data_IF_519532841070
#
_entry.id   IF_519532841070
#
_cell.length_a   1.000
_cell.length_b   1.000
_cell.length_c   1.000
_cell.angle_alpha   90.00
_cell.angle_beta   90.00
_cell.angle_gamma   90.00
#
_symmetry.space_group_name_H-M   'P 1'
#
loop_
_entity.id
_entity.type
_entity.pdbx_description
1 polymer ?
#
# COMPACT_ATOMS: atom_id res chain seq x y z
N UNK A 1 -23.54 18.51 -9.22
CA UNK A 1 -22.86 18.35 -7.65
C UNK A 1 -21.69 17.10 -8.48
N UNK A 2 -20.96 17.74 -8.66
CA UNK A 2 -19.56 16.43 -8.82
C UNK A 2 -19.04 15.50 -8.00
N UNK A 3 -18.89 14.21 -8.31
CA UNK A 3 -18.78 13.05 -7.57
C UNK A 3 -17.63 13.34 -6.20
N UNK A 4 -16.75 14.60 -6.67
CA UNK A 4 -15.44 14.42 -5.97
C UNK A 4 -15.48 15.27 -4.31
N UNK A 5 -16.99 15.62 -3.74
CA UNK A 5 -17.27 16.03 -2.27
C UNK A 5 -17.66 15.12 -1.86
N UNK A 6 -18.56 14.09 -2.61
CA UNK A 6 -18.82 12.86 -1.36
C UNK A 6 -17.61 12.15 -0.95
N UNK A 7 -18.18 11.36 0.01
CA UNK A 7 -17.31 10.32 0.79
C UNK A 7 -17.61 9.09 0.22
N UNK A 8 -15.69 8.84 0.50
CA UNK A 8 -15.14 8.12 -0.25
C UNK A 8 -14.67 6.62 0.76
N UNK A 9 -13.42 6.97 1.32
CA UNK A 9 -12.63 6.17 2.05
C UNK A 9 -12.74 6.59 3.56
N UNK A 10 -13.17 5.87 4.55
CA UNK A 10 -13.79 6.28 5.65
C UNK A 10 -12.80 5.36 7.02
N UNK A 11 -11.87 6.12 7.98
CA UNK A 11 -11.51 5.79 9.13
C UNK A 11 -12.08 5.81 10.02
N UNK A 12 -12.25 4.64 10.95
CA UNK A 12 -12.44 5.34 12.73
C UNK A 12 -11.38 5.44 13.05
N UNK A 13 -11.23 6.15 13.89
CA UNK A 13 -9.57 6.21 14.82
C UNK A 13 -10.39 6.15 16.48
N UNK A 14 -9.59 5.53 17.43
CA UNK A 14 -9.69 4.74 18.04
C UNK A 14 -9.59 6.19 19.21
N UNK A 15 -10.10 6.28 20.17
CA UNK A 15 -10.13 7.09 21.26
C UNK A 15 -8.80 6.30 22.46
N UNK A 16 -8.82 7.41 23.38
CA UNK A 16 -7.72 7.02 24.26
C UNK A 16 -8.30 5.96 25.19
N UNK A 17 -9.85 5.25 25.13
CA UNK A 17 -10.33 4.06 25.64
C UNK A 17 -10.38 3.22 25.25
N UNK A 18 -9.75 2.92 23.93
CA UNK A 18 -9.27 1.95 22.69
C UNK A 18 -10.63 1.54 21.95
N UNK A 19 -11.97 2.76 22.19
CA UNK A 19 -13.13 2.10 21.54
C UNK A 19 -13.14 3.45 20.59
N UNK A 20 -13.55 2.68 19.01
CA UNK A 20 -13.55 3.48 17.85
C UNK A 20 -14.77 4.42 17.62
N UNK A 21 -14.45 5.48 17.45
CA UNK A 21 -15.29 6.31 17.44
C UNK A 21 -15.66 6.43 15.86
N UNK A 22 -16.48 7.97 15.65
CA UNK A 22 -17.62 7.56 14.10
C UNK A 22 -16.67 7.68 13.13
N UNK A 23 -16.61 7.09 11.55
CA UNK A 23 -15.79 7.72 10.81
C UNK A 23 -15.68 8.77 10.33
N UNK A 24 -14.40 8.98 10.08
CA UNK A 24 -13.68 10.23 9.91
C UNK A 24 -13.50 9.88 7.99
N UNK A 25 -14.19 10.60 7.44
CA UNK A 25 -14.49 10.34 5.68
C UNK A 25 -13.18 10.84 5.52
N UNK A 26 -12.76 10.69 3.91
CA UNK A 26 -11.95 11.31 2.92
C UNK A 26 -13.24 11.06 1.82
N UNK A 27 -12.77 12.93 1.01
CA UNK A 27 -13.64 12.96 -0.24
C UNK A 27 -13.02 12.57 -1.40
N UNK A 28 -13.97 11.92 -2.37
CA UNK A 28 -13.17 11.37 -3.74
C UNK A 28 -11.69 12.12 -4.34
N UNK A 29 -12.34 13.65 -4.34
CA UNK A 29 -11.42 14.80 -4.52
C UNK A 29 -9.92 14.04 -3.76
N UNK A 30 -10.33 14.49 -2.63
CA UNK A 30 -8.84 14.21 -1.73
C UNK A 30 -7.84 12.62 -1.30
N UNK A 31 -9.20 11.64 -2.35
CA UNK A 31 -8.30 9.92 -2.47
C UNK A 31 -7.58 9.83 -3.42
N UNK A 32 -8.53 10.92 -4.55
CA UNK A 32 -7.68 10.86 -6.08
C UNK A 32 -6.45 12.13 -6.17
N UNK A 33 -6.32 13.08 -5.04
CA UNK A 33 -5.28 13.54 -4.96
C UNK A 33 -3.95 12.95 -4.34
N UNK A 34 -4.17 11.97 -3.13
CA UNK A 34 -3.03 10.90 -2.95
C UNK A 34 -2.87 10.01 -3.89
N UNK A 35 -3.83 9.20 -4.51
CA UNK A 35 -3.56 8.79 -5.50
C UNK A 35 -2.12 9.19 -6.59
N UNK A 36 -2.87 9.97 -6.84
CA UNK A 36 -1.94 10.94 -7.96
C UNK A 36 -0.54 11.08 -7.41
N UNK A 37 -0.42 11.59 -6.06
CA UNK A 37 0.60 11.98 -5.60
C UNK A 37 1.83 10.55 -5.25
N UNK A 38 1.25 9.50 -4.88
CA UNK A 38 1.90 8.32 -4.56
C UNK A 38 2.10 7.91 -5.82
N UNK A 39 1.71 7.69 -6.86
CA UNK A 39 1.94 7.10 -8.02
C UNK A 39 2.85 7.88 -9.05
N UNK A 40 2.36 9.39 -8.82
CA UNK A 40 3.67 9.87 -9.07
C UNK A 40 5.01 9.90 -8.43
N UNK A 41 4.71 9.43 -7.33
CA UNK A 41 5.91 9.38 -6.73
C UNK A 41 7.12 7.86 -6.80
N UNK A 42 6.23 7.01 -7.33
CA UNK A 42 6.28 5.40 -7.36
C UNK A 42 7.09 5.47 -9.09
N UNK A 43 6.38 6.41 -10.08
CA UNK A 43 7.36 6.53 -11.20
C UNK A 43 8.60 7.58 -11.10
N UNK A 44 8.76 8.37 -9.97
CA UNK A 44 10.26 8.79 -9.84
C UNK A 44 11.15 8.14 -9.40
N UNK A 45 10.43 7.21 -8.94
CA UNK A 45 11.59 6.21 -8.11
C UNK A 45 11.84 4.89 -9.40
N UNK A 46 11.37 5.43 -10.11
CA UNK A 46 11.73 4.36 -11.69
C UNK A 46 10.64 2.93 -11.46
N UNK A 47 9.36 3.16 -10.74
CA UNK A 47 8.50 2.13 -11.25
C UNK A 47 8.16 2.35 -12.35
N UNK A 48 7.24 1.69 -13.37
CA UNK A 48 7.19 1.53 -14.88
C UNK A 48 5.69 1.05 -14.99
N UNK A 49 4.68 1.21 -16.09
CA UNK A 49 3.65 0.63 -16.24
C UNK A 49 4.57 -0.75 -16.95
N UNK A 50 3.27 -1.36 -16.20
CA UNK A 50 3.81 -3.21 -16.03
C UNK A 50 4.34 -3.68 -14.84
N UNK A 51 5.13 -2.83 -14.52
CA UNK A 51 6.00 -3.15 -13.34
C UNK A 51 5.25 -3.72 -11.51
N UNK A 52 5.45 -4.70 -11.21
CA UNK A 52 4.80 -5.21 -9.91
C UNK A 52 5.05 -4.39 -9.14
N UNK A 53 4.28 -3.84 -7.86
CA UNK A 53 4.31 -3.45 -6.70
C UNK A 53 3.13 -3.99 -5.53
N UNK A 54 3.83 -4.69 -4.75
CA UNK A 54 3.53 -5.75 -3.82
C UNK A 54 3.10 -4.54 -2.35
N UNK A 55 1.84 -5.37 -2.44
CA UNK A 55 1.25 -4.39 -1.02
C UNK A 55 0.64 -5.32 -0.42
N UNK A 56 1.65 -5.06 1.16
CA UNK A 56 1.94 -5.94 2.42
C UNK A 56 0.91 -5.09 3.63
N UNK A 57 -0.17 -5.39 3.97
CA UNK A 57 -0.91 -4.36 4.94
C UNK A 57 -2.12 -5.02 5.08
N UNK A 58 -2.42 -4.73 6.79
CA UNK A 58 -3.65 -4.80 7.27
C UNK A 58 -4.69 -4.08 6.30
N UNK A 59 -5.92 -4.23 5.81
CA UNK A 59 -6.97 -3.37 5.07
C UNK A 59 -7.22 -2.06 6.23
N UNK A 60 -6.76 -1.09 5.66
CA UNK A 60 -6.84 0.57 5.60
C UNK A 60 -6.81 1.27 4.40
N UNK A 61 -7.50 2.42 4.62
CA UNK A 61 -6.93 3.17 3.58
C UNK A 61 -6.11 3.69 2.75
N UNK A 62 -5.15 3.89 3.31
CA UNK A 62 -3.64 3.82 2.56
C UNK A 62 -3.46 2.71 1.56
N UNK A 63 -3.90 1.67 1.64
CA UNK A 63 -3.83 0.63 1.28
C UNK A 63 -4.43 0.40 -0.29
N UNK A 64 -5.83 0.93 0.09
CA UNK A 64 -6.43 1.19 -1.08
C UNK A 64 -6.26 2.47 -1.72
N UNK A 65 -5.34 3.18 -1.67
CA UNK A 65 -4.82 4.98 -2.34
C UNK A 65 -3.76 3.89 -3.00
N UNK A 66 -3.17 2.82 -2.42
CA UNK A 66 -1.65 2.22 -3.27
C UNK A 66 -2.25 1.45 -4.33
N UNK A 67 -2.99 0.57 -4.36
CA UNK A 67 -4.05 -0.22 -4.91
C UNK A 67 -4.16 0.57 -6.60
N UNK A 68 -4.87 1.63 -5.67
CA UNK A 68 -5.64 2.77 -6.86
C UNK A 68 -4.74 3.66 -7.58
N UNK A 69 -3.64 3.81 -6.94
CA UNK A 69 -2.10 4.50 -7.55
C UNK A 69 -1.57 3.55 -9.06
N UNK A 70 -1.20 2.02 -8.02
CA UNK A 70 -0.85 1.40 -9.07
C UNK A 70 -1.39 1.38 -10.45
N UNK A 71 -3.05 1.16 -10.40
CA UNK A 71 -4.23 1.22 -11.32
C UNK A 71 -3.97 2.26 -12.66
N UNK A 72 -3.98 3.64 -11.55
CA UNK A 72 -4.21 4.95 -12.35
C UNK A 72 -2.54 5.07 -13.39
N UNK A 73 -1.52 4.79 -12.73
CA UNK A 73 -0.30 4.39 -13.53
C UNK A 73 -0.11 3.28 -14.14
N UNK A 74 -0.57 2.01 -14.71
CA UNK A 74 -0.91 1.28 -15.22
C UNK A 74 0.19 0.13 -14.27
N UNK A 75 0.42 0.26 -13.38
CA UNK A 75 1.42 -1.15 -12.25
C UNK A 75 0.34 -1.89 -12.17
N UNK A 76 1.46 -3.02 -11.55
CA UNK A 76 0.34 -4.07 -11.02
C UNK A 76 0.76 -4.25 -9.65
N UNK A 77 -0.60 -4.53 -8.80
CA UNK A 77 -0.36 -4.39 -7.75
C UNK A 77 -1.11 -5.79 -7.43
N UNK A 78 0.24 -6.06 -6.51
CA UNK A 78 0.37 -7.68 -5.97
C UNK A 78 0.15 -7.43 -4.41
N UNK A 79 -1.20 -8.04 -4.01
CA UNK A 79 -1.46 -8.02 -2.62
C UNK A 79 -0.46 -9.11 -1.45
N UNK A 80 0.07 -9.60 -0.60
CA UNK A 80 0.52 -9.98 0.46
C UNK A 80 -0.38 -10.46 1.65
N UNK A 81 -0.73 -11.59 1.87
CA UNK A 81 -1.58 -11.86 2.88
C UNK A 81 -0.72 -12.49 3.81
N UNK A 82 -1.21 -11.45 5.16
CA UNK A 82 -0.62 -12.01 6.64
C UNK A 82 -0.72 -13.37 6.87
N UNK A 83 -1.33 -14.09 6.58
CA UNK A 83 -1.85 -15.59 7.43
C UNK A 83 -0.77 -16.52 6.28
N UNK A 84 -0.18 -16.19 5.43
CA UNK A 84 0.53 -17.50 4.86
C UNK A 84 2.10 -16.95 5.22
N UNK A 85 2.68 -16.50 6.17
CA UNK A 85 3.91 -16.66 6.66
C UNK A 85 4.73 -15.60 5.58
N UNK A 86 5.81 -15.65 6.55
CA UNK A 86 6.73 -14.84 5.81
C UNK A 86 7.89 -15.53 4.78
N UNK A 87 7.47 -16.91 4.72
CA UNK A 87 8.57 -18.12 3.42
C UNK A 87 7.23 -17.22 2.34
N UNK A 88 5.90 -17.08 2.24
CA UNK A 88 5.36 -16.57 1.23
C UNK A 88 5.70 -15.49 0.41
N UNK A 89 5.45 -14.69 1.39
CA UNK A 89 6.21 -13.02 0.64
C UNK A 89 7.19 -13.09 0.31
N UNK A 90 8.56 -14.04 0.64
CA UNK A 90 9.44 -14.30 0.18
C UNK A 90 9.29 -15.06 -1.28
N UNK A 91 8.61 -15.89 -1.58
CA UNK A 91 8.49 -16.55 -2.74
C UNK A 91 7.24 -16.16 -3.32
N UNK A 92 6.68 -14.98 -3.54
CA UNK A 92 6.19 -13.97 -4.28
C UNK A 92 6.66 -12.63 -5.00
N UNK A 93 7.81 -12.31 -4.00
CA UNK A 93 8.14 -11.54 -4.44
C UNK A 93 9.58 -11.66 -5.29
N UNK A 94 10.08 -13.05 -4.99
CA UNK A 94 10.73 -13.73 -5.87
C UNK A 94 10.71 -14.29 -7.31
N UNK A 95 9.16 -14.96 -7.11
CA UNK A 95 8.93 -15.59 -8.55
C UNK A 95 7.92 -14.06 -8.99
N UNK A 96 7.68 -12.96 -9.15
CA UNK A 96 6.82 -11.93 -9.64
C UNK A 96 8.38 -10.66 -9.82
N UNK A 97 9.75 -11.10 -9.50
CA UNK A 97 10.81 -9.90 -9.18
C UNK A 97 10.27 -9.12 -8.97
N UNK A 98 9.90 -8.65 -7.77
CA UNK A 98 9.02 -7.55 -7.30
C UNK A 98 10.19 -7.32 -7.03
N UNK A 99 10.36 -5.41 -7.02
CA UNK A 99 11.27 -4.19 -6.71
C UNK A 99 10.73 -3.52 -5.61
N UNK A 100 10.27 -3.34 -6.01
CA UNK A 100 9.15 -2.40 -4.38
C UNK A 100 7.43 -2.71 -3.70
N UNK A 101 7.80 -3.11 -2.39
CA UNK A 101 7.00 -3.03 -2.05
C UNK A 101 6.43 -1.77 -0.88
N UNK A 102 5.00 -1.99 -0.90
CA UNK A 102 4.42 -0.70 -0.02
C UNK A 102 3.63 -1.35 0.89
N UNK A 103 3.72 -0.88 2.29
CA UNK A 103 3.52 -1.99 3.57
C UNK A 103 3.03 -1.48 5.15
N UNK A 104 2.91 -2.14 5.74
CA UNK A 104 2.45 -1.46 6.74
C UNK A 104 3.79 -1.09 7.94
N UNK A 105 4.12 -0.75 8.95
CA UNK A 105 5.19 -0.73 10.02
C UNK A 105 5.13 -1.34 10.36
N UNK A 106 4.23 -2.46 10.77
CA UNK A 106 4.46 -4.10 11.30
C UNK A 106 5.00 -4.92 10.62
N UNK A 107 5.41 -4.65 8.89
CA UNK A 107 5.67 -5.61 8.04
C UNK A 107 7.24 -5.42 8.01
N UNK A 108 7.86 -4.31 8.41
CA UNK A 108 9.50 -3.68 8.07
C UNK A 108 10.48 -4.91 8.38
N UNK A 109 10.44 -5.35 9.51
CA UNK A 109 11.05 -6.45 9.98
C UNK A 109 11.24 -7.51 9.46
N UNK A 110 9.76 -8.43 8.87
CA UNK A 110 9.72 -9.13 8.26
C UNK A 110 10.73 -9.00 7.33
N UNK A 111 10.12 -8.14 6.09
CA UNK A 111 10.62 -7.68 5.16
C UNK A 111 12.18 -7.79 5.30
N UNK A 112 12.91 -7.21 6.00
CA UNK A 112 13.82 -6.96 6.42
C UNK A 112 14.65 -8.46 6.59
N UNK A 113 13.81 -8.96 7.14
CA UNK A 113 14.42 -10.92 7.87
C UNK A 113 14.59 -11.56 6.41
N UNK A 114 13.70 -11.50 5.57
CA UNK A 114 13.97 -11.81 4.13
C UNK A 114 14.78 -11.24 3.13
N UNK A 115 14.71 -9.97 3.28
CA UNK A 115 15.71 -9.34 1.75
C UNK A 115 16.63 -9.98 1.60
N UNK A 116 17.50 -10.31 2.36
CA UNK A 116 18.74 -11.35 1.97
C UNK A 116 18.71 -12.34 0.74
N UNK A 117 17.46 -12.59 0.54
CA UNK A 117 16.80 -13.97 -0.30
C UNK A 117 16.20 -13.48 -1.82
N UNK A 118 15.83 -12.06 -1.00
CA UNK A 118 15.15 -11.45 -2.39
C UNK A 118 15.81 -10.13 -3.12
N UNK A 119 16.67 -10.52 -3.80
CA UNK A 119 17.49 -10.00 -4.44
C UNK A 119 16.92 -8.91 -5.66
N UNK A 120 15.91 -9.18 -5.91
CA UNK A 120 14.97 -7.71 -6.82
C UNK A 120 14.67 -6.79 -6.08
N UNK A 121 14.55 -7.18 -4.66
CA UNK A 121 13.92 -6.15 -3.87
C UNK A 121 14.58 -5.16 -3.55
N UNK A 122 14.38 -4.11 -3.63
CA UNK A 122 15.24 -2.69 -3.77
C UNK A 122 14.00 -1.30 -3.19
N UNK A 123 13.47 -1.49 -2.46
CA UNK A 123 12.49 -0.49 -2.14
C UNK A 123 11.30 -1.21 -1.14
N UNK A 124 11.65 -1.06 -0.31
CA UNK A 124 10.26 -0.67 1.26
C UNK A 124 9.75 0.52 1.69
N UNK A 125 8.38 1.24 1.10
CA UNK A 125 7.43 2.14 1.07
C UNK A 125 6.49 1.91 2.20
N UNK A 126 6.89 2.59 3.09
CA UNK A 126 5.92 2.61 4.57
C UNK A 126 4.74 3.46 4.42
N UNK A 127 3.51 3.03 4.92
CA UNK A 127 2.33 3.89 4.57
C UNK A 127 2.26 4.07 6.54
N UNK A 128 1.75 5.53 6.17
CA UNK A 128 1.62 6.20 7.98
C UNK A 128 1.20 5.02 8.92
N UNK A 129 1.58 5.29 10.29
CA UNK A 129 0.68 4.46 11.12
C UNK A 129 -0.40 5.58 11.31
N UNK A 130 -1.88 4.60 11.67
CA UNK A 130 -3.07 4.80 11.83
C UNK A 130 -3.25 4.83 13.36
#
# INVERSE_FOLDING_TARGET
ATAGAAPCLGTRVAGADGVAGDYVWQTYAAVNERVRDLGSGLLQLGVRAGDFVALYSQNREAWVVAEQACNAYSMVSVPLYDTLGPEAAEFIINQAEITTVVCGEDKVDLLAAVSARCPSLRRVIVMDSF
#
